data_IF_866635996126
#
_entry.id   IF_866635996126
#
_cell.length_a   1.000
_cell.length_b   1.000
_cell.length_c   1.000
_cell.angle_alpha   90.00
_cell.angle_beta   90.00
_cell.angle_gamma   90.00
#
_symmetry.space_group_name_H-M   'P 1'
#
loop_
_entity.id
_entity.type
_entity.pdbx_description
1 polymer ?
#
# COMPACT_ATOMS: atom_id res chain seq x y z
N UNK A 1 9.63 -22.95 -36.39
CA UNK A 1 9.82 -23.32 -34.78
C UNK A 1 10.18 -22.25 -33.74
N UNK A 2 9.20 -21.03 -33.75
CA UNK A 2 9.89 -20.04 -32.57
C UNK A 2 8.07 -20.10 -31.78
N UNK A 3 7.84 -20.30 -30.78
CA UNK A 3 7.24 -20.19 -29.41
C UNK A 3 6.26 -18.90 -29.21
N UNK A 4 5.13 -18.65 -29.42
CA UNK A 4 4.65 -17.50 -28.92
C UNK A 4 4.62 -17.94 -27.23
N UNK A 5 5.01 -16.96 -26.09
CA UNK A 5 5.12 -17.28 -25.35
C UNK A 5 3.43 -16.94 -24.56
N UNK A 6 2.89 -18.01 -24.31
CA UNK A 6 1.36 -17.99 -23.61
C UNK A 6 1.48 -17.20 -22.74
N UNK A 7 1.38 -15.29 -22.40
CA UNK A 7 0.56 -14.65 -21.07
C UNK A 7 -0.30 -15.35 -20.77
N UNK A 8 -0.27 -15.81 -19.63
CA UNK A 8 -1.73 -16.37 -19.02
C UNK A 8 -2.19 -15.24 -18.81
N UNK A 9 -3.64 -15.61 -19.11
CA UNK A 9 -5.13 -14.49 -19.42
C UNK A 9 -5.06 -14.57 -17.53
N UNK A 10 -5.11 -12.98 -17.23
CA UNK A 10 -5.34 -12.60 -16.11
C UNK A 10 -6.83 -12.62 -15.83
N UNK A 11 -7.27 -13.73 -15.30
CA UNK A 11 -8.99 -14.05 -14.86
C UNK A 11 -9.28 -12.68 -13.82
N UNK A 12 -9.39 -11.48 -14.29
CA UNK A 12 -10.47 -10.69 -13.59
C UNK A 12 -11.70 -10.39 -14.17
N UNK A 13 -12.91 -10.54 -12.99
CA UNK A 13 -14.14 -10.48 -13.22
C UNK A 13 -14.02 -9.08 -12.65
N UNK A 14 -14.94 -8.62 -14.10
CA UNK A 14 -15.74 -7.44 -13.86
C UNK A 14 -17.18 -7.14 -13.88
N UNK A 15 -17.49 -6.77 -12.50
CA UNK A 15 -18.97 -6.93 -12.07
C UNK A 15 -19.04 -5.51 -12.40
N UNK A 16 -20.71 -5.05 -13.38
CA UNK A 16 -20.74 -3.79 -13.50
C UNK A 16 -22.22 -3.96 -12.51
N UNK A 17 -21.99 -2.93 -11.31
CA UNK A 17 -22.58 -2.64 -10.71
C UNK A 17 -23.48 -1.13 -10.74
N UNK A 18 -25.00 -1.25 -10.92
CA UNK A 18 -25.50 0.20 -11.26
C UNK A 18 -26.29 0.44 -9.90
N UNK A 19 -26.05 1.79 -9.16
CA UNK A 19 -26.37 2.16 -8.04
C UNK A 19 -27.09 3.30 -8.44
N UNK A 20 -28.45 3.56 -8.26
CA UNK A 20 -29.08 4.37 -8.11
C UNK A 20 -29.59 5.06 -7.11
N UNK A 21 -28.35 6.10 -6.55
CA UNK A 21 -28.45 6.57 -5.25
C UNK A 21 -29.56 7.86 -5.07
N UNK A 22 -30.38 8.38 -5.09
CA UNK A 22 -31.48 9.67 -5.15
C UNK A 22 -31.60 9.85 -3.89
N UNK A 23 -30.71 9.86 -2.79
CA UNK A 23 -31.00 10.12 -1.23
C UNK A 23 -29.58 10.52 -0.53
N UNK A 24 -28.65 10.14 -1.21
CA UNK A 24 -27.08 10.92 -0.74
C UNK A 24 -26.87 11.81 -0.89
N UNK A 25 -27.30 12.97 -0.14
CA UNK A 25 -26.33 13.99 0.25
C UNK A 25 -24.81 14.00 0.19
N UNK A 26 -23.93 14.30 -0.72
CA UNK A 26 -22.37 13.88 -0.09
C UNK A 26 -22.30 15.31 0.84
N UNK A 27 -21.63 15.03 2.05
CA UNK A 27 -21.23 16.10 3.00
C UNK A 27 -19.40 16.33 2.34
N UNK A 28 -18.83 17.00 1.91
CA UNK A 28 -17.60 16.83 1.94
C UNK A 28 -16.75 17.51 2.98
N UNK A 29 -16.35 16.52 4.09
CA UNK A 29 -15.55 16.55 5.18
C UNK A 29 -14.28 16.16 4.77
N UNK A 30 -13.38 16.80 4.32
CA UNK A 30 -11.97 16.75 4.44
C UNK A 30 -11.57 17.70 5.44
N UNK A 31 -11.12 16.62 6.52
CA UNK A 31 -10.17 17.06 7.78
C UNK A 31 -9.17 16.98 7.62
N UNK A 32 -8.37 18.06 6.90
CA UNK A 32 -6.67 17.10 6.66
C UNK A 32 -6.21 17.07 8.49
N UNK A 33 -5.86 15.16 8.52
CA UNK A 33 -4.98 15.02 9.99
C UNK A 33 -3.62 15.59 9.47
N UNK A 34 -2.96 16.39 10.71
CA UNK A 34 -1.26 16.46 10.29
C UNK A 34 -0.58 15.28 10.59
N UNK A 35 0.47 15.06 9.65
CA UNK A 35 1.44 14.14 9.76
C UNK A 35 1.81 13.69 11.06
N UNK A 36 1.99 14.35 11.90
CA UNK A 36 2.73 14.72 12.59
C UNK A 36 1.69 13.47 13.99
N UNK A 37 0.60 13.94 13.89
CA UNK A 37 -0.45 13.40 14.75
C UNK A 37 -0.79 12.53 13.69
N UNK A 38 -0.23 11.78 12.81
CA UNK A 38 -0.81 10.36 12.26
C UNK A 38 0.29 9.33 12.97
N UNK A 39 1.79 10.36 12.75
CA UNK A 39 3.05 9.30 13.30
C UNK A 39 2.88 9.17 14.77
N UNK A 40 2.37 9.77 15.26
CA UNK A 40 1.92 9.74 16.94
C UNK A 40 0.96 8.29 17.53
N UNK A 41 -0.23 8.90 16.01
CA UNK A 41 -1.62 7.51 16.63
C UNK A 41 -1.21 6.91 16.30
N UNK A 42 -0.43 6.10 15.45
CA UNK A 42 0.18 5.07 14.59
C UNK A 42 1.49 4.87 15.13
N UNK A 43 1.84 3.94 16.20
CA UNK A 43 3.20 4.00 16.70
C UNK A 43 3.80 3.07 15.82
N UNK A 44 3.28 2.44 14.77
CA UNK A 44 3.97 0.77 14.26
C UNK A 44 3.73 1.35 12.67
N UNK A 45 3.69 2.07 12.58
CA UNK A 45 3.19 2.46 10.79
C UNK A 45 4.54 2.70 10.06
N UNK A 46 4.61 2.39 8.65
CA UNK A 46 5.60 3.06 7.87
C UNK A 46 5.12 3.43 6.67
N UNK A 47 5.91 4.48 5.58
CA UNK A 47 5.71 4.66 4.76
C UNK A 47 6.63 4.62 3.58
N UNK A 48 6.44 3.98 2.49
CA UNK A 48 7.30 3.41 1.32
C UNK A 48 7.03 4.31 0.00
N UNK A 49 8.11 4.44 -0.64
CA UNK A 49 7.77 5.20 -1.92
C UNK A 49 7.57 3.74 -3.22
N UNK A 50 7.11 4.13 -4.52
CA UNK A 50 7.47 3.17 -5.80
C UNK A 50 9.08 2.67 -6.09
N UNK A 51 9.80 3.41 -5.66
CA UNK A 51 11.10 2.38 -5.31
C UNK A 51 11.18 1.55 -4.06
N UNK A 52 9.95 0.91 -3.65
CA UNK A 52 9.97 -0.01 -2.92
C UNK A 52 11.02 0.74 -1.32
N UNK A 53 11.16 2.15 -1.45
CA UNK A 53 12.39 2.74 -0.26
C UNK A 53 11.25 3.35 0.43
N UNK A 54 11.35 3.07 2.42
CA UNK A 54 11.32 3.61 2.97
C UNK A 54 11.33 5.42 3.45
N UNK A 55 10.16 6.08 3.14
CA UNK A 55 10.19 7.30 3.32
C UNK A 55 10.06 7.88 5.16
N UNK A 56 9.09 7.16 5.84
CA UNK A 56 8.79 7.61 7.06
C UNK A 56 8.44 6.59 7.65
N UNK A 57 8.58 5.99 9.31
CA UNK A 57 8.25 5.42 10.32
C UNK A 57 7.83 5.81 11.78
N UNK A 58 7.04 5.27 12.09
CA UNK A 58 6.19 5.39 13.29
C UNK A 58 7.02 5.57 14.86
N UNK A 59 7.21 5.99 15.50
CA UNK A 59 8.53 6.22 16.77
C UNK A 59 8.36 5.24 17.48
N UNK A 60 7.36 3.90 17.40
CA UNK A 60 7.52 2.74 17.84
C UNK A 60 8.57 1.84 17.32
N UNK A 61 8.54 2.30 16.11
CA UNK A 61 8.93 1.28 14.86
C UNK A 61 10.86 1.56 15.00
N UNK A 62 10.64 3.18 14.86
CA UNK A 62 12.21 3.68 14.62
C UNK A 62 12.96 3.24 15.80
N UNK A 63 12.04 2.98 17.41
CA UNK A 63 12.78 2.34 18.38
C UNK A 63 13.17 1.18 18.24
N UNK A 64 12.27 0.34 17.31
CA UNK A 64 12.65 -0.94 17.69
C UNK A 64 13.49 -1.69 16.27
N UNK A 65 13.23 -0.64 15.35
CA UNK A 65 14.51 -0.98 14.20
C UNK A 65 14.95 0.33 13.95
N UNK A 66 16.16 0.32 14.31
CA UNK A 66 16.67 1.91 14.24
C UNK A 66 17.65 1.75 12.72
N UNK A 67 17.52 3.07 12.08
CA UNK A 67 18.27 3.26 10.46
C UNK A 67 17.44 2.62 9.88
N UNK A 68 16.42 2.36 9.51
CA UNK A 68 15.88 1.90 8.59
C UNK A 68 15.26 2.38 7.31
N UNK A 69 14.78 3.79 7.78
CA UNK A 69 14.67 4.70 6.74
C UNK A 69 15.57 5.14 5.77
N UNK A 70 15.13 5.14 4.19
CA UNK A 70 16.25 5.13 2.95
C UNK A 70 16.64 3.25 2.33
N UNK A 71 16.16 2.57 3.29
CA UNK A 71 16.51 1.00 3.23
C UNK A 71 15.30 0.91 1.92
N UNK A 72 15.40 -0.74 1.26
CA UNK A 72 14.34 -0.95 0.37
C UNK A 72 13.50 -1.91 2.02
N UNK A 73 11.87 -1.74 1.72
CA UNK A 73 11.33 -2.18 2.36
C UNK A 73 11.12 -3.65 2.44
N UNK A 74 11.56 -4.20 1.32
CA UNK A 74 11.57 -6.17 1.01
C UNK A 74 12.67 -6.07 1.88
N UNK A 75 14.01 -5.24 2.24
CA UNK A 75 14.91 -6.11 3.02
C UNK A 75 14.87 -5.86 4.32
N UNK A 76 13.82 -5.48 5.08
CA UNK A 76 13.71 -5.26 6.37
C UNK A 76 12.21 -6.03 6.49
N UNK A 77 11.59 -5.89 5.53
CA UNK A 77 10.04 -7.02 5.87
C UNK A 77 9.59 -7.53 4.73
N UNK A 78 8.70 -8.79 5.40
CA UNK A 78 8.08 -9.95 4.76
C UNK A 78 7.09 -9.44 4.50
N UNK A 79 6.05 -9.75 3.82
CA UNK A 79 4.51 -9.78 3.40
C UNK A 79 4.39 -11.44 3.03
N UNK A 80 4.04 -11.50 4.82
CA UNK A 80 3.08 -12.75 4.90
C UNK A 80 1.92 -13.33 4.14
N UNK A 81 1.34 -12.18 4.51
CA UNK A 81 -0.34 -12.36 3.43
C UNK A 81 -0.50 -10.95 2.97
N UNK A 82 -1.83 -11.07 1.96
CA UNK A 82 -1.88 -11.95 1.01
C UNK A 82 -0.52 -13.05 0.25
N UNK A 83 -0.59 -14.50 -0.27
CA UNK A 83 0.73 -14.44 -0.55
C UNK A 83 0.83 -14.33 -1.94
N UNK A 84 1.26 -12.76 -2.12
CA UNK A 84 1.60 -12.30 -3.82
C UNK A 84 2.80 -11.97 -3.16
N UNK A 85 4.32 -11.60 -4.63
CA UNK A 85 5.26 -10.68 -4.68
C UNK A 85 4.67 -9.23 -3.91
N UNK A 86 5.75 -8.97 -2.54
CA UNK A 86 5.94 -7.61 -2.62
C UNK A 86 6.71 -6.72 -3.26
N UNK A 87 5.86 -6.49 -4.15
CA UNK A 87 6.02 -5.52 -4.90
C UNK A 87 4.61 -4.20 -5.09
N UNK A 88 5.28 -3.17 -5.55
CA UNK A 88 4.44 -2.03 -6.18
C UNK A 88 3.66 -2.00 -7.28
N UNK A 89 4.09 -2.82 -8.27
CA UNK A 89 3.35 -2.70 -8.88
C UNK A 89 2.91 -4.72 -8.99
N UNK A 90 1.39 -4.58 -9.47
CA UNK A 90 0.70 -6.32 -9.60
C UNK A 90 1.16 -5.93 -11.05
N UNK A 91 2.11 -7.43 -11.13
CA UNK A 91 2.96 -7.42 -12.54
C UNK A 91 2.05 -9.26 -12.89
#
# INVERSE_FOLDING_TARGET
IVGQKDRGKQVETILRLHFHNHSFTEIDEELPVPAIVFFEAFPFNFVFNRGMKLLNIGRSMANALPNIVGKNVTDIFLLCRPVIPFTWDDN
#
